data_IF_010223759073
#
_entry.id   IF_010223759073
#
_cell.length_a   1.000
_cell.length_b   1.000
_cell.length_c   1.000
_cell.angle_alpha   90.00
_cell.angle_beta   90.00
_cell.angle_gamma   90.00
#
_symmetry.space_group_name_H-M   'P 1'
#
loop_
_entity.id
_entity.type
_entity.pdbx_description
1 polymer ?
#
# COMPACT_ATOMS: atom_id res chain seq x y z
N UNK A 1 23.12 -6.85 4.31
CA UNK A 1 21.66 -6.91 3.75
C UNK A 1 21.20 -6.47 4.39
N UNK A 2 19.97 -5.89 3.34
CA UNK A 2 19.30 -4.75 3.75
C UNK A 2 17.85 -5.68 4.17
N UNK A 3 17.09 -5.39 5.47
CA UNK A 3 15.60 -6.19 5.08
C UNK A 3 14.71 -4.99 4.47
N UNK A 4 14.91 -3.71 4.44
CA UNK A 4 14.45 -2.97 3.34
C UNK A 4 13.88 -3.10 2.28
N UNK A 5 14.96 -3.77 1.23
CA UNK A 5 14.69 -4.56 0.42
C UNK A 5 13.52 -5.21 -0.19
N UNK A 6 12.83 -5.84 0.58
CA UNK A 6 12.22 -6.58 0.67
C UNK A 6 10.52 -6.03 0.71
N UNK A 7 9.49 -6.18 -0.15
CA UNK A 7 8.31 -6.01 -0.02
C UNK A 7 7.82 -5.99 1.22
N UNK A 8 7.15 -5.67 2.05
CA UNK A 8 6.08 -5.97 3.41
C UNK A 8 4.80 -6.66 3.15
N UNK A 9 4.13 -7.33 3.63
CA UNK A 9 3.06 -8.17 3.60
C UNK A 9 2.40 -7.14 4.99
N UNK A 10 1.22 -6.85 4.19
CA UNK A 10 0.49 -5.49 5.25
C UNK A 10 -0.82 -6.22 5.38
N UNK A 11 -1.83 -5.99 6.57
CA UNK A 11 -3.16 -6.36 7.02
C UNK A 11 -3.82 -4.91 6.92
N UNK A 12 -4.38 -4.30 5.68
CA UNK A 12 -5.13 -2.85 5.66
C UNK A 12 -6.05 -2.71 6.64
N UNK A 13 -6.30 -1.81 7.74
CA UNK A 13 -7.35 -1.86 8.33
C UNK A 13 -8.11 -0.02 8.13
N UNK A 14 -9.07 0.52 8.79
CA UNK A 14 -9.44 1.74 8.58
C UNK A 14 -8.80 2.41 9.63
N UNK A 15 -8.05 2.10 10.11
CA UNK A 15 -7.70 3.14 11.36
C UNK A 15 -5.91 2.98 10.74
N UNK A 16 -5.20 2.29 10.47
CA UNK A 16 -3.72 1.93 9.68
C UNK A 16 -3.82 0.84 9.54
N UNK A 17 -2.21 -0.16 9.50
CA UNK A 17 -2.03 -1.24 8.92
C UNK A 17 -1.31 -1.72 9.66
N UNK A 18 -1.44 -3.58 9.80
CA UNK A 18 -0.66 -4.28 10.83
C UNK A 18 0.34 -5.44 10.15
N UNK A 19 1.75 -5.19 10.40
CA UNK A 19 2.84 -5.77 9.72
C UNK A 19 2.34 -7.35 9.83
N UNK A 20 2.24 -8.17 8.89
CA UNK A 20 1.98 -9.79 8.95
C UNK A 20 3.02 -10.15 8.51
N UNK A 21 4.20 -9.57 7.15
CA UNK A 21 5.53 -9.99 7.11
C UNK A 21 6.10 -8.68 6.96
N UNK A 22 7.85 -9.00 7.76
CA UNK A 22 8.40 -7.69 7.35
C UNK A 22 9.17 -7.50 6.36
N UNK A 23 9.32 -6.16 6.26
CA UNK A 23 9.74 -5.25 4.36
C UNK A 23 9.81 -3.71 4.91
N UNK A 24 10.65 -3.29 3.98
CA UNK A 24 10.43 -1.82 4.23
C UNK A 24 9.61 -0.71 3.15
N UNK A 25 9.12 -1.60 2.56
CA UNK A 25 7.91 -0.85 0.93
C UNK A 25 7.22 -1.89 0.82
N UNK A 26 5.82 -1.29 0.12
CA UNK A 26 5.07 -1.92 -0.23
C UNK A 26 4.86 -1.54 -1.73
N UNK A 27 4.23 -2.26 -2.77
CA UNK A 27 3.74 -1.80 -4.25
C UNK A 27 2.67 -0.94 -4.39
N UNK A 28 2.68 -0.26 -5.03
CA UNK A 28 1.14 -0.16 -5.31
C UNK A 28 0.36 -0.72 -6.32
N UNK A 29 -0.82 -1.09 -6.12
CA UNK A 29 -1.89 -1.93 -6.32
C UNK A 29 -2.34 -1.17 -7.80
N UNK A 30 -1.81 -0.36 -8.54
CA UNK A 30 -2.12 0.71 -9.75
C UNK A 30 -0.66 0.60 -10.37
N UNK A 31 0.07 1.58 -9.99
CA UNK A 31 1.46 1.74 -10.77
C UNK A 31 2.64 1.33 -10.56
N UNK A 32 2.42 0.49 -9.50
CA UNK A 32 3.68 -0.68 -9.36
C UNK A 32 5.15 0.39 -8.76
N UNK A 33 4.93 1.60 -7.98
CA UNK A 33 5.28 2.06 -7.22
C UNK A 33 5.84 1.74 -6.04
N UNK A 34 7.06 1.58 -5.79
CA UNK A 34 7.59 1.53 -4.46
C UNK A 34 6.78 2.61 -3.49
N UNK A 35 6.26 2.21 -2.25
CA UNK A 35 5.54 2.70 -1.80
C UNK A 35 5.89 2.69 -0.12
N UNK A 36 7.34 3.33 0.72
CA UNK A 36 7.74 3.49 1.97
C UNK A 36 6.57 3.16 3.35
N UNK A 37 6.95 2.34 3.82
CA UNK A 37 5.47 2.03 4.71
C UNK A 37 5.66 3.44 6.25
N UNK A 38 6.53 4.22 6.38
CA UNK A 38 6.40 5.42 6.46
C UNK A 38 5.60 6.65 5.63
N UNK A 39 5.55 6.15 4.58
CA UNK A 39 4.69 7.23 3.47
C UNK A 39 3.49 6.39 2.68
N UNK A 40 3.43 5.44 3.43
CA UNK A 40 2.03 5.19 2.68
C UNK A 40 1.03 5.59 3.95
N UNK A 41 -0.52 6.50 3.15
CA UNK A 41 -1.33 6.89 3.38
C UNK A 41 -2.77 6.45 2.75
N UNK A 42 -2.73 5.72 1.77
CA UNK A 42 -3.90 5.57 0.78
C UNK A 42 -4.38 4.14 0.74
N UNK A 43 -4.97 3.25 1.17
CA UNK A 43 -5.07 2.14 0.95
C UNK A 43 -6.80 1.47 0.72
N UNK A 44 -7.22 0.35 0.40
CA UNK A 44 -8.41 0.31 -0.03
C UNK A 44 -8.45 -1.11 1.14
N UNK A 45 -9.34 -0.92 2.21
CA UNK A 45 -9.73 -2.37 2.82
C UNK A 45 -10.15 -3.16 2.31
N UNK A 46 -11.50 -3.18 1.32
CA UNK A 46 -12.06 -4.65 1.04
C UNK A 46 -10.89 -5.03 0.00
N UNK A 47 -10.32 -4.20 -0.72
CA UNK A 47 -9.31 -4.79 -1.67
C UNK A 47 -8.04 -5.36 -1.12
N UNK A 48 -7.43 -4.97 0.15
CA UNK A 48 -6.75 -5.37 0.99
C UNK A 48 -5.12 -4.24 -0.22
N UNK A 49 -5.83 -3.57 -0.57
CA UNK A 49 -4.45 -2.55 -1.70
C UNK A 49 -3.93 -1.54 -1.30
N UNK A 50 -2.91 -1.09 -1.48
CA UNK A 50 -2.10 -0.21 -1.00
C UNK A 50 -1.97 1.11 -1.91
N UNK A 51 -1.95 2.43 -2.22
CA UNK A 51 -2.20 3.20 -3.37
C UNK A 51 -1.18 4.29 -3.11
N UNK A 52 -0.53 5.05 -3.79
CA UNK A 52 0.59 6.00 -4.01
C UNK A 52 0.78 7.28 -4.06
N UNK A 53 -0.54 7.59 -4.26
CA UNK A 53 -1.24 8.72 -4.41
C UNK A 53 -2.77 9.05 -4.03
N UNK A 54 -3.31 10.33 -3.62
CA UNK A 54 -4.75 9.73 -3.70
C UNK A 54 -5.33 10.31 -4.72
N UNK A 55 -4.89 10.11 -6.20
CA UNK A 55 -5.40 10.34 -7.36
C UNK A 55 -5.44 9.07 -7.48
N UNK A 56 -4.45 8.10 -7.54
CA UNK A 56 -4.55 6.69 -7.70
C UNK A 56 -5.41 5.91 -6.69
N UNK A 57 -5.40 6.58 -5.58
CA UNK A 57 -6.96 5.88 -4.76
C UNK A 57 -8.24 6.09 -5.22
N UNK A 58 -8.35 7.57 -5.63
CA UNK A 58 -9.84 7.81 -6.18
C UNK A 58 -9.75 7.32 -7.35
N UNK A 59 -8.93 7.05 -8.11
CA UNK A 59 -9.29 6.13 -9.39
C UNK A 59 -9.80 4.70 -9.27
N UNK A 60 -8.87 4.07 -8.55
CA UNK A 60 -9.26 2.80 -8.39
C UNK A 60 -10.62 2.61 -6.93
N UNK A 61 -10.72 3.44 -6.59
CA UNK A 61 -12.25 3.39 -5.72
C UNK A 61 -13.21 3.83 -6.19
N UNK A 62 -13.10 4.72 -7.56
CA UNK A 62 -14.28 5.30 -8.09
C UNK A 62 -14.83 4.63 -9.70
N UNK A 63 -13.64 3.19 -9.11
CA UNK A 63 -14.25 1.99 -10.08
C UNK A 63 -12.94 2.33 -11.55
N UNK A 64 -12.35 3.19 -11.20
CA UNK A 64 -11.55 3.46 -12.43
C UNK A 64 -11.84 4.00 -13.94
N UNK A 65 -13.36 4.62 -13.87
CA UNK A 65 -13.64 5.50 -14.44
C UNK A 65 -12.94 6.55 -14.72
#
# INVERSE_FOLDING_TARGET
MSSNERPATLEYQPNGFRVVSAGGFVLCAVTGERILLEALRYWSVPRQEPYASPDVATRQLTGGA
#
